data_IF_847078580481
#
_entry.id   IF_847078580481
#
_cell.length_a   1.000
_cell.length_b   1.000
_cell.length_c   1.000
_cell.angle_alpha   90.00
_cell.angle_beta   90.00
_cell.angle_gamma   90.00
#
_symmetry.space_group_name_H-M   'P 1'
#
loop_
_entity.id
_entity.type
_entity.pdbx_description
1 polymer ?
#
# COMPACT_ATOMS: atom_id res chain seq x y z
N UNK A 1 6.43 1.11 -29.05
CA UNK A 1 7.21 2.16 -30.15
C UNK A 1 8.30 1.99 -30.05
N UNK A 2 9.13 1.78 -30.63
CA UNK A 2 10.79 2.06 -30.49
C UNK A 2 10.60 3.57 -31.37
N UNK A 3 11.62 4.68 -30.78
CA UNK A 3 11.40 5.99 -31.43
C UNK A 3 12.40 6.27 -31.77
N UNK A 4 13.70 4.87 -31.71
CA UNK A 4 15.26 5.46 -32.29
C UNK A 4 15.05 5.01 -33.79
N UNK A 5 14.12 4.66 -34.57
CA UNK A 5 13.79 4.41 -35.82
C UNK A 5 13.47 5.72 -36.08
N UNK A 6 12.89 6.44 -35.78
CA UNK A 6 12.24 7.52 -37.08
C UNK A 6 12.86 8.83 -36.72
N UNK A 7 14.03 8.88 -36.12
CA UNK A 7 14.70 10.77 -35.85
C UNK A 7 15.68 10.92 -37.49
N UNK A 8 16.61 9.90 -37.83
CA UNK A 8 17.39 9.65 -38.72
C UNK A 8 17.26 9.98 -40.19
N UNK A 9 15.87 9.79 -40.89
CA UNK A 9 15.67 10.02 -41.72
C UNK A 9 14.70 10.85 -41.85
N UNK A 10 13.73 11.64 -41.00
CA UNK A 10 12.54 12.21 -41.24
C UNK A 10 12.47 13.20 -42.39
N UNK A 11 11.88 12.99 -43.77
CA UNK A 11 11.60 13.72 -44.43
C UNK A 11 12.56 13.61 -46.17
N UNK A 12 13.14 12.04 -45.88
CA UNK A 12 14.26 11.59 -47.33
C UNK A 12 13.51 10.54 -47.48
N UNK A 13 13.01 9.86 -47.02
CA UNK A 13 12.60 8.44 -47.20
C UNK A 13 10.93 8.06 -46.43
N UNK A 14 10.14 7.18 -47.74
CA UNK A 14 8.92 6.56 -47.48
C UNK A 14 9.21 5.63 -46.35
N UNK A 15 8.81 5.59 -44.88
CA UNK A 15 8.53 4.45 -44.28
C UNK A 15 7.82 3.00 -44.25
N UNK A 16 7.82 2.50 -44.10
CA UNK A 16 6.83 1.22 -43.60
C UNK A 16 7.09 0.77 -42.53
N UNK A 17 5.95 1.46 -41.42
CA UNK A 17 6.36 0.71 -40.39
C UNK A 17 5.57 -0.24 -39.82
N UNK A 18 6.52 -1.32 -39.40
CA UNK A 18 5.78 -2.59 -39.14
C UNK A 18 6.08 -2.52 -37.59
N UNK A 19 4.23 -3.27 -37.02
CA UNK A 19 3.69 -2.92 -35.48
C UNK A 19 4.19 -4.42 -35.61
N UNK A 20 4.64 -4.91 -34.37
CA UNK A 20 4.76 -6.01 -34.02
C UNK A 20 3.88 -6.08 -32.48
N UNK A 21 2.44 -6.60 -32.44
CA UNK A 21 1.61 -6.69 -31.77
C UNK A 21 1.87 -7.90 -30.56
N UNK A 22 2.00 -8.48 -29.30
CA UNK A 22 2.14 -9.12 -28.26
C UNK A 22 1.16 -8.69 -27.67
N UNK A 23 0.44 -9.81 -27.57
CA UNK A 23 -1.42 -9.86 -26.83
C UNK A 23 -0.93 -11.15 -25.56
N UNK A 24 -0.78 -10.96 -24.46
CA UNK A 24 -0.59 -11.36 -23.36
C UNK A 24 -1.77 -11.14 -22.08
N UNK A 25 -2.23 -12.04 -21.65
CA UNK A 25 -3.74 -12.26 -20.46
C UNK A 25 -2.62 -12.52 -19.12
N UNK A 26 -3.27 -11.44 -18.71
CA UNK A 26 -2.75 -11.23 -17.13
C UNK A 26 -4.10 -11.71 -16.27
N UNK A 27 -3.87 -12.77 -15.68
CA UNK A 27 -4.61 -13.64 -14.84
C UNK A 27 -4.15 -12.39 -13.33
N UNK A 28 -5.33 -10.90 -13.24
CA UNK A 28 -5.20 -10.93 -11.31
C UNK A 28 -5.34 -11.66 -10.29
N UNK A 29 -5.76 -12.48 -10.33
CA UNK A 29 -6.22 -13.26 -9.40
C UNK A 29 -5.46 -14.54 -9.00
N UNK A 30 -4.62 -14.78 -9.89
CA UNK A 30 -2.72 -15.35 -9.59
C UNK A 30 -1.99 -14.78 -9.05
N UNK A 31 -2.05 -13.20 -9.49
CA UNK A 31 -0.54 -12.81 -9.41
C UNK A 31 0.01 -12.61 -8.00
N UNK A 32 1.13 -12.99 -7.44
CA UNK A 32 1.65 -13.12 -6.04
C UNK A 32 1.43 -11.81 -5.46
N UNK A 33 0.64 -11.29 -4.54
CA UNK A 33 0.68 -10.14 -3.23
C UNK A 33 2.04 -10.22 -2.83
N UNK A 34 2.83 -11.14 -2.73
CA UNK A 34 3.99 -10.79 -1.85
C UNK A 34 5.49 -10.81 -2.43
N UNK A 35 5.37 -10.33 -3.77
CA UNK A 35 6.24 -10.34 -4.71
C UNK A 35 7.56 -9.50 -4.48
N UNK A 36 7.47 -8.39 -3.74
CA UNK A 36 8.56 -8.07 -2.85
C UNK A 36 9.17 -8.65 -2.02
N UNK A 37 9.42 -9.69 -1.50
CA UNK A 37 9.36 -10.66 -0.27
C UNK A 37 10.52 -11.45 -0.61
N UNK A 38 10.64 -12.02 -1.91
CA UNK A 38 11.66 -12.93 -2.01
C UNK A 38 13.26 -13.44 -1.79
N UNK A 39 13.70 -12.30 -1.35
CA UNK A 39 14.89 -12.00 -0.74
C UNK A 39 15.43 -11.63 0.79
N UNK A 40 13.91 -11.27 1.33
CA UNK A 40 14.20 -10.15 2.14
C UNK A 40 14.32 -10.46 3.96
N UNK A 41 14.14 -12.30 4.00
CA UNK A 41 14.64 -13.22 4.96
C UNK A 41 15.80 -12.37 6.12
N UNK A 42 16.60 -11.60 5.93
CA UNK A 42 17.55 -11.33 6.88
C UNK A 42 18.28 -9.94 6.30
N UNK A 43 18.70 -9.33 7.12
CA UNK A 43 19.12 -7.63 6.86
C UNK A 43 20.62 -7.74 7.75
N UNK A 44 21.33 -7.63 6.41
CA UNK A 44 22.83 -7.01 6.40
C UNK A 44 23.23 -5.76 7.28
N UNK A 45 23.53 -5.59 8.05
CA UNK A 45 24.50 -4.08 8.43
C UNK A 45 25.72 -3.77 8.74
N UNK A 46 26.17 -3.12 8.07
CA UNK A 46 27.57 -2.65 7.49
C UNK A 46 28.75 -1.80 8.06
N UNK A 47 27.74 -0.44 8.45
CA UNK A 47 28.47 0.50 9.19
C UNK A 47 27.54 0.90 10.40
N UNK A 48 25.99 0.69 10.02
CA UNK A 48 25.57 1.44 11.04
C UNK A 48 24.25 -0.04 11.20
N UNK A 49 24.23 -0.14 12.62
CA UNK A 49 23.19 -0.56 13.39
C UNK A 49 21.53 -1.06 12.78
N UNK A 50 21.52 -1.74 13.73
CA UNK A 50 19.28 -1.94 13.67
C UNK A 50 18.75 -0.36 14.26
N UNK A 51 19.67 -0.12 15.49
CA UNK A 51 19.20 1.08 16.07
C UNK A 51 19.01 2.09 15.11
N UNK A 52 20.25 2.46 14.69
CA UNK A 52 19.89 3.43 13.30
C UNK A 52 18.89 3.38 12.28
N UNK A 53 18.68 2.14 11.94
CA UNK A 53 17.57 1.88 10.80
C UNK A 53 16.09 2.25 11.89
N UNK A 54 16.17 1.83 12.47
CA UNK A 54 14.70 2.28 13.31
C UNK A 54 14.79 3.49 13.70
N UNK A 55 15.94 4.71 13.67
CA UNK A 55 15.42 5.96 13.92
C UNK A 55 15.40 6.59 12.69
N UNK A 56 16.07 5.69 11.67
CA UNK A 56 15.72 6.68 10.11
C UNK A 56 14.23 6.40 9.99
N UNK A 57 13.55 5.06 9.99
CA UNK A 57 12.63 4.51 10.06
C UNK A 57 10.92 6.06 11.30
N UNK A 58 11.29 6.01 11.95
CA UNK A 58 10.69 7.03 12.94
C UNK A 58 10.63 8.01 12.65
N UNK A 59 12.23 8.65 12.46
CA UNK A 59 12.21 10.03 11.98
C UNK A 59 11.31 10.29 10.33
N UNK A 60 11.66 9.21 9.65
CA UNK A 60 11.20 9.15 7.91
C UNK A 60 9.32 9.22 7.92
N UNK A 61 9.27 7.94 8.58
CA UNK A 61 7.66 7.86 8.05
C UNK A 61 6.92 8.15 9.30
N UNK A 62 7.37 7.65 10.90
CA UNK A 62 6.18 8.51 11.46
C UNK A 62 6.33 10.20 11.42
N UNK A 63 7.24 11.07 11.31
CA UNK A 63 7.62 11.86 11.15
C UNK A 63 7.25 13.36 10.03
N UNK A 64 7.04 12.15 9.17
CA UNK A 64 7.24 12.83 7.43
C UNK A 64 8.00 13.75 7.18
N UNK A 65 9.68 13.26 8.00
CA UNK A 65 10.52 14.04 6.99
C UNK A 65 10.97 13.33 5.81
N UNK A 66 11.64 14.65 4.74
CA UNK A 66 12.23 14.27 3.38
C UNK A 66 13.42 13.35 3.92
N UNK A 67 14.02 12.58 3.11
CA UNK A 67 15.24 11.40 3.13
C UNK A 67 16.63 12.99 3.99
N UNK A 68 16.76 14.01 3.66
CA UNK A 68 17.52 14.51 3.57
C UNK A 68 17.37 15.41 5.01
N UNK A 69 16.07 15.80 5.35
CA UNK A 69 15.37 16.20 6.25
C UNK A 69 15.77 15.14 7.69
N UNK A 70 15.54 13.83 7.47
CA UNK A 70 16.11 12.33 8.37
C UNK A 70 17.64 12.64 8.47
N UNK A 71 18.46 12.51 7.54
CA UNK A 71 19.68 12.47 7.71
C UNK A 71 20.30 13.98 8.72
N UNK A 72 19.85 15.15 8.52
CA UNK A 72 20.53 16.41 9.52
C UNK A 72 19.80 16.04 10.65
N UNK A 73 18.41 15.78 11.30
CA UNK A 73 17.73 15.29 12.05
C UNK A 73 18.68 14.00 13.07
N UNK A 74 19.24 13.03 12.03
CA UNK A 74 20.19 12.19 12.65
C UNK A 74 21.57 12.82 13.10
N UNK A 75 22.21 13.86 12.07
CA UNK A 75 23.39 14.35 12.57
C UNK A 75 22.88 15.31 13.74
N UNK A 76 22.04 16.47 14.02
CA UNK A 76 21.98 17.46 14.51
C UNK A 76 21.57 16.65 16.53
N UNK A 77 20.40 15.37 16.16
CA UNK A 77 20.28 15.16 17.46
C UNK A 77 20.70 13.93 17.84
N UNK A 78 21.79 12.80 17.07
CA UNK A 78 21.99 11.93 17.72
C UNK A 78 23.65 11.98 17.28
N UNK A 79 23.73 12.85 16.58
CA UNK A 79 25.64 12.83 16.12
C UNK A 79 25.59 11.50 15.15
N UNK A 80 24.60 11.18 14.34
CA UNK A 80 24.98 10.03 13.25
C UNK A 80 24.90 10.58 11.97
N UNK A 81 25.89 10.84 11.08
CA UNK A 81 26.62 10.99 10.14
C UNK A 81 26.23 9.96 9.08
N UNK A 82 24.66 9.63 8.54
CA UNK A 82 24.49 8.85 7.29
C UNK A 82 24.11 9.31 5.61
N UNK A 83 24.29 8.63 4.85
CA UNK A 83 23.98 9.65 3.64
C UNK A 83 22.09 9.11 3.35
N UNK A 84 21.70 10.51 2.72
CA UNK A 84 20.02 10.03 2.67
C UNK A 84 19.58 8.80 1.59
N UNK A 85 21.04 8.24 0.82
CA UNK A 85 20.98 7.00 0.26
C UNK A 85 20.90 5.61 1.06
N UNK A 86 21.41 6.10 1.99
CA UNK A 86 21.29 4.91 2.68
C UNK A 86 19.93 4.98 3.71
N UNK A 87 19.40 5.65 4.24
CA UNK A 87 18.51 6.13 4.64
C UNK A 87 17.18 5.36 3.99
N UNK A 88 17.43 5.70 2.51
CA UNK A 88 16.83 4.94 1.30
C UNK A 88 16.78 3.63 1.83
N UNK A 89 17.80 3.35 1.12
CA UNK A 89 18.43 1.48 1.57
C UNK A 89 17.61 1.22 2.80
N UNK A 90 17.65 1.38 3.70
CA UNK A 90 16.91 1.00 4.94
C UNK A 90 15.29 1.05 5.13
N UNK A 91 15.25 2.23 4.25
CA UNK A 91 13.60 1.87 4.08
C UNK A 91 13.44 1.05 3.09
N UNK A 92 13.68 1.06 2.25
CA UNK A 92 13.76 -0.06 1.04
C UNK A 92 13.64 -1.64 1.68
N UNK A 93 15.11 -1.88 2.90
CA UNK A 93 14.79 -3.25 3.22
C UNK A 93 14.11 -3.87 4.53
N UNK A 94 13.67 -2.25 4.83
CA UNK A 94 12.64 -2.46 5.89
C UNK A 94 11.15 -2.85 5.42
N UNK A 95 10.78 -1.94 4.51
CA UNK A 95 9.12 -2.29 3.61
C UNK A 95 9.49 -4.00 3.38
N UNK A 96 10.78 -4.34 2.49
CA UNK A 96 10.68 -6.03 1.87
C UNK A 96 10.19 -6.55 3.12
N UNK A 97 11.13 -6.75 4.45
CA UNK A 97 10.88 -7.52 5.53
C UNK A 97 9.17 -7.17 6.10
N UNK A 98 8.76 -6.02 6.44
CA UNK A 98 7.15 -5.69 6.83
C UNK A 98 6.19 -5.86 5.54
N UNK A 99 6.22 -6.11 4.86
CA UNK A 99 4.94 -6.12 3.53
C UNK A 99 4.36 -7.24 4.08
N UNK A 100 5.34 -8.33 3.98
CA UNK A 100 4.85 -9.60 4.32
C UNK A 100 3.92 -9.92 5.33
N UNK A 101 4.48 -9.59 6.63
CA UNK A 101 3.38 -9.18 8.15
C UNK A 101 2.01 -8.74 7.68
N UNK A 102 2.13 -7.50 7.24
CA UNK A 102 1.00 -6.46 6.91
C UNK A 102 0.06 -7.33 6.33
N UNK A 103 0.87 -7.98 4.97
CA UNK A 103 -0.53 -8.19 4.43
C UNK A 103 -0.74 -9.47 4.53
N UNK A 104 -0.17 -10.58 5.44
CA UNK A 104 -0.64 -11.81 5.67
C UNK A 104 -1.78 -12.00 7.67
N UNK A 105 -1.60 -10.49 7.70
CA UNK A 105 -1.65 -10.26 9.06
C UNK A 105 -4.10 -10.44 8.55
N UNK A 106 -4.33 -11.21 10.16
CA UNK A 106 -5.87 -11.27 10.17
C UNK A 106 -6.17 -10.13 10.81
N UNK A 107 -6.95 -9.51 9.81
CA UNK A 107 -7.78 -7.90 10.44
C UNK A 107 -8.85 -8.40 10.78
N UNK A 108 -9.28 -9.59 11.25
CA UNK A 108 -10.67 -10.30 11.14
C UNK A 108 -11.47 -9.97 10.24
N UNK A 109 -13.00 -9.92 10.29
CA UNK A 109 -13.73 -10.37 9.26
C UNK A 109 -14.91 -8.54 9.36
N UNK A 110 -14.86 -7.76 8.70
CA UNK A 110 -15.69 -6.26 8.59
C UNK A 110 -16.84 -6.41 7.34
N UNK A 111 -17.97 -5.80 8.12
CA UNK A 111 -18.81 -6.11 7.55
C UNK A 111 -19.15 -4.76 6.27
N UNK A 112 -18.09 -3.84 6.81
CA UNK A 112 -17.95 -2.78 5.93
C UNK A 112 -17.03 -2.01 5.38
N UNK A 113 -16.85 -2.28 4.01
CA UNK A 113 -15.71 -2.22 3.65
C UNK A 113 -15.63 -0.56 2.49
N UNK A 114 -15.07 0.34 2.77
CA UNK A 114 -14.90 1.85 1.91
C UNK A 114 -13.41 1.54 1.29
N UNK A 115 -13.79 1.75 0.15
CA UNK A 115 -12.45 2.20 -1.27
C UNK A 115 -12.37 3.22 -1.70
N UNK A 116 -11.28 4.36 -2.21
CA UNK A 116 -11.05 5.29 -2.69
C UNK A 116 -9.24 5.16 -3.45
N UNK A 117 -9.48 5.77 -4.24
CA UNK A 117 -8.15 5.93 -5.17
C UNK A 117 -7.61 7.34 -4.81
N UNK A 118 -5.95 7.43 -4.68
CA UNK A 118 -5.47 8.95 -4.72
C UNK A 118 -4.20 8.87 -5.61
N UNK A 119 -3.96 9.78 -6.12
CA UNK A 119 -2.85 10.11 -6.75
C UNK A 119 -1.61 10.12 -6.27
N UNK A 120 -0.46 9.88 -6.93
CA UNK A 120 1.28 10.25 -6.70
C UNK A 120 1.89 10.31 -8.18
N UNK A 121 2.93 10.78 -7.82
CA UNK A 121 3.68 11.01 -9.04
C UNK A 121 5.13 10.02 -9.15
N UNK A 122 5.46 9.48 -10.61
CA UNK A 122 6.16 8.33 -10.77
C UNK A 122 6.49 9.27 -11.68
N UNK A 123 8.21 9.40 -11.78
CA UNK A 123 9.09 9.99 -12.91
C UNK A 123 8.09 11.20 -13.30
N UNK A 124 7.57 11.80 -12.22
CA UNK A 124 6.61 12.94 -13.18
C UNK A 124 5.49 12.66 -13.38
N UNK A 125 5.28 11.59 -13.54
CA UNK A 125 3.94 11.19 -14.30
C UNK A 125 2.68 10.93 -13.23
N UNK A 126 1.91 11.26 -13.63
CA UNK A 126 0.09 10.81 -12.64
C UNK A 126 0.19 8.93 -12.55
N UNK A 127 0.48 8.74 -11.18
CA UNK A 127 -0.14 6.94 -10.81
C UNK A 127 -0.96 7.75 -9.81
N UNK A 128 -1.27 6.09 -8.96
CA UNK A 128 -2.59 6.01 -8.00
C UNK A 128 -2.07 5.04 -7.17
N UNK A 129 -2.39 5.28 -5.95
CA UNK A 129 -2.48 4.16 -4.94
C UNK A 129 -4.05 3.56 -4.54
N UNK A 130 -4.45 2.86 -4.31
CA UNK A 130 -6.04 2.46 -4.37
C UNK A 130 -5.76 1.75 -2.81
N UNK A 131 -6.57 2.17 -1.96
CA UNK A 131 -6.85 2.19 -0.45
C UNK A 131 -8.66 1.36 -0.12
N UNK A 132 -8.15 0.15 0.24
CA UNK A 132 -9.28 -0.38 1.05
C UNK A 132 -9.22 -0.50 2.54
N UNK A 133 -10.20 0.22 3.19
CA UNK A 133 -10.33 0.18 4.72
C UNK A 133 -11.85 0.03 5.27
N UNK A 134 -11.56 -1.27 6.58
CA UNK A 134 -12.49 -1.91 6.92
C UNK A 134 -13.04 -0.38 7.95
N UNK A 135 -13.98 -0.12 7.40
CA UNK A 135 -15.02 1.15 8.50
C UNK A 135 -14.67 0.77 10.21
N UNK A 136 -15.31 -0.47 10.52
CA UNK A 136 -15.13 -0.28 11.54
C UNK A 136 -14.43 -0.21 12.61
N UNK A 137 -13.18 -0.76 12.02
CA UNK A 137 -11.99 -1.07 12.71
C UNK A 137 -10.79 0.58 11.87
N UNK A 138 -11.10 1.37 11.09
CA UNK A 138 -10.61 1.96 10.03
C UNK A 138 -9.10 1.51 9.86
N UNK A 139 -8.68 0.00 9.64
CA UNK A 139 -7.34 -0.69 9.30
C UNK A 139 -7.42 -0.49 7.48
N UNK A 140 -6.80 -0.34 7.14
CA UNK A 140 -6.21 -0.39 5.36
C UNK A 140 -5.66 -2.16 5.42
N UNK A 141 -6.86 -2.79 5.01
CA UNK A 141 -7.00 -3.39 4.91
C UNK A 141 -6.42 -4.51 3.09
N UNK A 142 -6.57 -3.26 2.82
CA UNK A 142 -6.20 -3.55 0.71
C UNK A 142 -5.53 -2.32 0.61
N UNK A 143 -4.47 -2.56 -0.53
CA UNK A 143 -3.71 -1.22 -1.10
C UNK A 143 -2.99 -1.91 -2.37
N UNK A 144 -2.80 -0.76 -2.85
CA UNK A 144 -2.20 -1.41 -4.45
C UNK A 144 -1.80 0.14 -4.86
N UNK A 145 -0.87 -0.01 -5.28
CA UNK A 145 0.25 1.34 -6.46
C UNK A 145 -0.03 0.95 -7.64
N UNK A 146 -0.32 1.33 -8.77
CA UNK A 146 -0.66 0.92 -9.68
C UNK A 146 0.21 2.71 -10.61
N UNK A 147 -0.08 2.40 -12.28
CA UNK A 147 0.52 3.43 -13.27
C UNK A 147 -0.63 3.84 -13.82
N UNK A 148 -2.02 3.08 -13.87
CA UNK A 148 -3.02 3.30 -14.41
C UNK A 148 -4.39 3.16 -13.25
N UNK A 149 -5.53 3.91 -13.84
CA UNK A 149 -6.93 3.58 -12.74
C UNK A 149 -7.22 2.68 -13.66
N UNK A 150 -6.98 1.88 -13.79
CA UNK A 150 -7.96 0.29 -14.29
C UNK A 150 -8.57 -1.07 -13.32
N UNK A 151 -9.26 -2.06 -14.25
CA UNK A 151 -9.96 -3.13 -13.42
C UNK A 151 -9.10 -3.67 -12.66
N UNK A 152 -7.37 -4.45 -13.22
CA UNK A 152 -6.51 -4.74 -12.93
C UNK A 152 -6.21 -4.31 -11.54
N UNK A 153 -5.53 -3.18 -11.07
CA UNK A 153 -4.81 -2.71 -9.83
C UNK A 153 -6.46 -2.81 -9.11
N UNK A 154 -7.78 -2.37 -9.23
CA UNK A 154 -8.84 -2.67 -8.23
C UNK A 154 -8.85 -4.28 -7.86
N UNK A 155 -8.66 -4.92 -8.74
CA UNK A 155 -8.85 -6.49 -8.11
C UNK A 155 -7.70 -6.63 -7.11
N UNK A 156 -6.68 -6.00 -7.49
CA UNK A 156 -5.40 -6.63 -6.78
C UNK A 156 -5.76 -6.19 -4.84
N UNK A 157 -6.19 -4.89 -5.32
CA UNK A 157 -6.70 -4.21 -3.64
C UNK A 157 -7.56 -4.89 -3.04
N UNK A 158 -8.79 -5.35 -4.03
CA UNK A 158 -9.79 -6.07 -3.37
C UNK A 158 -9.20 -7.40 -3.08
N UNK A 159 -8.74 -7.92 -3.64
CA UNK A 159 -7.74 -9.78 -3.09
C UNK A 159 -7.39 -9.36 -1.79
N UNK A 160 -6.08 -8.30 -1.78
CA UNK A 160 -5.49 -8.10 -0.29
C UNK A 160 -7.09 -8.32 0.73
N UNK A 161 -7.70 -7.60 0.32
CA UNK A 161 -8.54 -7.04 1.35
C UNK A 161 -9.50 -8.15 1.82
N UNK A 162 -9.86 -9.31 0.83
CA UNK A 162 -10.63 -10.62 1.07
C UNK A 162 -9.57 -11.56 1.58
N UNK A 163 -8.24 -11.28 0.86
CA UNK A 163 -7.50 -13.21 1.54
C UNK A 163 -7.85 -13.66 2.63
N UNK A 164 -8.28 -13.41 3.95
CA UNK A 164 -8.96 -14.09 5.23
C UNK A 164 -10.28 -14.44 4.79
N UNK A 165 -11.38 -14.44 3.98
CA UNK A 165 -12.28 -13.93 4.28
C UNK A 165 -12.44 -15.60 3.03
N UNK A 166 -13.21 -16.41 3.82
CA UNK A 166 -13.77 -17.94 2.92
C UNK A 166 -15.13 -17.13 2.15
N UNK A 167 -15.71 -16.38 2.45
CA UNK A 167 -17.25 -15.92 1.91
C UNK A 167 -17.37 -14.70 2.58
N UNK A 168 -17.89 -13.94 2.20
CA UNK A 168 -18.54 -12.48 2.54
C UNK A 168 -19.19 -12.53 3.64
N UNK A 169 -19.24 -11.82 4.64
CA UNK A 169 -20.35 -11.79 5.66
C UNK A 169 -21.73 -11.41 5.61
N UNK A 170 -22.76 -11.89 6.38
CA UNK A 170 -24.39 -11.31 5.56
C UNK A 170 -24.14 -9.77 6.02
N UNK A 171 -25.30 -9.62 5.43
CA UNK A 171 -24.89 -7.55 5.00
C UNK A 171 -23.57 -6.54 4.84
N UNK A 172 -23.08 -7.56 3.78
CA UNK A 172 -21.67 -7.03 3.31
C UNK A 172 -22.10 -5.67 2.62
N UNK A 173 -21.10 -4.26 2.98
CA UNK A 173 -21.24 -2.89 2.19
C UNK A 173 -19.69 -2.75 1.91
N UNK A 174 -20.12 -2.67 0.61
CA UNK A 174 -18.77 -2.45 -0.10
C UNK A 174 -19.06 -0.42 -0.64
N UNK A 175 -18.28 -0.03 -0.18
CA UNK A 175 -18.42 1.79 -0.26
C UNK A 175 -17.60 2.14 -1.27
N UNK A 176 -18.08 2.64 -2.37
CA UNK A 176 -17.06 3.64 -3.43
C UNK A 176 -17.29 4.92 -3.67
N UNK A 177 -16.38 5.80 -4.13
CA UNK A 177 -17.50 6.52 -5.71
C UNK A 177 -17.84 5.76 -6.95
N UNK A 178 -18.68 6.45 -7.83
CA UNK A 178 -18.78 6.11 -8.98
C UNK A 178 -18.04 5.66 -10.34
N UNK A 179 -16.68 5.34 -9.66
CA UNK A 179 -15.77 5.17 -10.60
C UNK A 179 -16.14 3.48 -11.07
N UNK A 180 -16.20 2.97 -12.01
CA UNK A 180 -16.50 2.20 -13.04
C UNK A 180 -15.41 0.98 -12.99
N UNK A 181 -14.20 1.25 -12.69
CA UNK A 181 -13.35 0.10 -12.04
C UNK A 181 -14.23 -0.96 -10.75
N UNK A 182 -14.81 -0.32 -9.90
CA UNK A 182 -14.88 -0.97 -8.50
C UNK A 182 -16.06 -2.12 -8.97
N UNK A 183 -17.44 -2.02 -9.82
CA UNK A 183 -18.14 -2.64 -10.07
C UNK A 183 -17.79 -3.85 -11.41
N UNK A 184 -16.94 -3.21 -12.28
CA UNK A 184 -16.43 -4.36 -13.13
C UNK A 184 -15.45 -4.95 -12.24
N UNK A 185 -14.97 -4.71 -11.29
CA UNK A 185 -14.13 -5.83 -10.38
C UNK A 185 -14.61 -6.99 -9.61
N UNK A 186 -15.73 -6.12 -9.08
CA UNK A 186 -17.15 -7.05 -8.50
C UNK A 186 -17.74 -8.07 -9.03
N UNK A 187 -18.39 -7.88 -10.54
CA UNK A 187 -18.25 -8.75 -11.19
C UNK A 187 -17.16 -9.69 -11.75
N UNK A 188 -16.03 -9.42 -11.54
CA UNK A 188 -14.87 -10.42 -11.73
C UNK A 188 -14.52 -11.36 -10.63
N UNK A 189 -14.60 -10.87 -9.27
CA UNK A 189 -14.85 -11.34 -8.22
C UNK A 189 -15.84 -12.43 -8.55
N UNK A 190 -17.56 -12.31 -8.80
CA UNK A 190 -18.53 -13.28 -9.07
C UNK A 190 -18.57 -14.44 -9.60
N UNK A 191 -17.49 -13.92 -10.44
CA UNK A 191 -17.31 -14.93 -11.77
C UNK A 191 -16.26 -15.77 -11.27
N UNK A 192 -15.16 -15.32 -10.63
CA UNK A 192 -14.09 -16.41 -10.64
C UNK A 192 -14.72 -17.06 -8.62
N UNK A 193 -15.35 -16.89 -7.89
CA UNK A 193 -15.45 -17.11 -6.86
C UNK A 193 -16.93 -17.29 -6.40
N UNK A 194 -17.74 -17.51 -7.49
CA UNK A 194 -19.54 -17.30 -7.60
C UNK A 194 -20.25 -16.23 -6.57
N UNK A 195 -21.09 -17.42 -5.82
CA UNK A 195 -22.24 -16.33 -4.29
C UNK A 195 -21.38 -16.29 -3.51
N UNK A 196 -20.43 -16.90 -3.18
CA UNK A 196 -19.34 -16.95 -1.88
C UNK A 196 -18.85 -15.22 -2.12
N UNK A 197 -18.60 -14.73 -3.56
CA UNK A 197 -18.25 -13.25 -3.14
C UNK A 197 -18.72 -12.37 -4.25
N UNK A 198 -20.05 -12.75 -4.32
CA UNK A 198 -21.55 -11.69 -5.00
C UNK A 198 -21.59 -10.32 -3.96
N UNK A 199 -21.29 -9.26 -4.52
CA UNK A 199 -21.58 -7.92 -3.90
C UNK A 199 -21.65 -6.91 -4.53
N UNK A 200 -22.65 -5.89 -4.45
CA UNK A 200 -22.96 -4.85 -5.37
C UNK A 200 -21.92 -3.85 -4.39
N UNK A 201 -21.58 -2.56 -5.44
CA UNK A 201 -21.02 -1.13 -4.73
C UNK A 201 -22.11 -0.09 -4.29
N UNK A 202 -21.90 -0.03 -3.18
CA UNK A 202 -22.67 0.94 -3.11
C UNK A 202 -22.12 2.54 -3.02
N UNK A 203 -22.59 2.97 -3.66
CA UNK A 203 -21.70 4.15 -5.14
C UNK A 203 -22.26 5.70 -3.84
N UNK A 204 -21.40 6.28 -3.72
CA UNK A 204 -21.72 7.38 -2.47
C UNK A 204 -20.68 8.59 -3.48
N UNK A 205 -21.51 9.72 -4.42
CA UNK A 205 -21.24 10.38 -5.62
C UNK A 205 -21.36 11.42 -4.69
N UNK A 206 -20.24 12.59 -4.65
CA UNK A 206 -20.43 13.73 -3.99
C UNK A 206 -20.65 14.08 -2.45
N UNK A 207 -20.19 15.27 -2.22
CA UNK A 207 -20.89 15.43 -0.82
C UNK A 207 -22.35 15.98 -0.57
N UNK A 208 -22.95 16.46 -1.85
CA UNK A 208 -24.15 16.79 -2.31
C UNK A 208 -25.76 16.14 -2.66
N UNK A 209 -25.58 15.09 -2.64
CA UNK A 209 -26.52 14.36 -2.85
C UNK A 209 -27.14 13.93 -1.59
N UNK A 210 -28.62 14.09 -1.74
CA UNK A 210 -29.22 14.30 -0.57
C UNK A 210 -30.26 13.28 -0.68
N UNK A 211 -29.94 12.08 -1.06
CA UNK A 211 -30.47 10.79 -1.28
C UNK A 211 -30.22 10.20 -0.10
N UNK A 212 -31.51 9.10 0.27
CA UNK A 212 -30.93 8.33 1.51
C UNK A 212 -29.88 7.35 1.94
N UNK A 213 -29.53 6.47 0.48
CA UNK A 213 -28.59 6.09 0.62
C UNK A 213 -27.22 6.62 0.68
N UNK A 214 -27.04 7.94 0.18
CA UNK A 214 -25.54 8.77 0.67
C UNK A 214 -25.83 9.62 1.62
N UNK A 215 -26.68 9.36 2.52
CA UNK A 215 -26.97 9.85 3.91
C UNK A 215 -26.36 8.86 5.12
N UNK A 216 -26.76 7.54 4.33
CA UNK A 216 -26.37 6.85 5.28
C UNK A 216 -25.09 6.38 5.00
N UNK A 217 -24.55 6.07 4.06
CA UNK A 217 -22.89 5.73 3.79
C UNK A 217 -22.01 6.53 3.64
N UNK A 218 -22.61 8.53 3.64
CA UNK A 218 -21.49 9.50 3.23
C UNK A 218 -20.38 9.26 4.22
N UNK A 219 -20.85 8.94 5.67
CA UNK A 219 -19.90 9.04 6.97
C UNK A 219 -18.71 8.03 6.11
N UNK A 220 -19.12 6.74 6.03
CA UNK A 220 -17.83 5.80 5.55
C UNK A 220 -16.56 6.42 4.53
N UNK A 221 -17.54 6.88 3.00
CA UNK A 221 -16.51 7.33 1.97
C UNK A 221 -15.98 8.51 2.63
N UNK A 222 -16.41 9.88 4.06
CA UNK A 222 -15.90 10.24 4.24
C UNK A 222 -14.07 9.98 4.94
N UNK A 223 -14.10 8.57 5.96
CA UNK A 223 -13.74 7.66 6.44
C UNK A 223 -12.13 7.98 5.51
N UNK A 224 -12.48 7.51 4.32
CA UNK A 224 -11.43 7.01 3.13
C UNK A 224 -10.47 8.50 2.68
N UNK A 225 -11.74 9.18 2.82
CA UNK A 225 -11.49 10.45 2.29
C UNK A 225 -10.11 11.11 2.85
N UNK A 226 -10.55 10.63 4.37
CA UNK A 226 -9.73 11.48 5.37
C UNK A 226 -8.44 10.51 5.24
N UNK A 227 -8.57 9.44 5.38
CA UNK A 227 -7.45 8.45 4.83
C UNK A 227 -6.50 9.07 3.62
N UNK A 228 -6.57 9.50 3.10
CA UNK A 228 -6.16 9.85 1.89
C UNK A 228 -5.45 10.97 1.65
N UNK A 229 -6.19 11.94 2.83
CA UNK A 229 -5.35 13.14 3.28
C UNK A 229 -4.61 13.03 4.30
N UNK A 230 -4.45 12.35 5.12
CA UNK A 230 -3.76 11.51 5.94
C UNK A 230 -2.42 11.16 5.13
N UNK A 231 -2.74 10.41 3.82
CA UNK A 231 -1.41 9.74 3.34
C UNK A 231 -1.01 10.97 2.66
N UNK A 232 -1.58 11.89 2.14
CA UNK A 232 -1.08 12.92 1.20
C UNK A 232 0.35 14.05 1.84
N UNK A 233 -0.58 13.85 3.28
CA UNK A 233 0.39 15.04 4.31
C UNK A 233 1.99 14.43 4.58
N UNK A 234 2.06 13.04 4.32
CA UNK A 234 3.21 11.87 4.70
C UNK A 234 3.77 11.97 2.78
N UNK A 235 3.19 11.89 2.08
CA UNK A 235 3.53 12.26 0.61
C UNK A 235 4.29 13.09 -0.03
N UNK A 236 3.90 14.01 0.48
CA UNK A 236 4.17 15.89 0.44
C UNK A 236 6.03 16.07 0.25
N UNK A 237 6.19 15.53 1.59
CA UNK A 237 7.35 15.66 1.38
C UNK A 237 9.00 15.07 0.00
N UNK A 238 8.03 14.13 -0.43
CA UNK A 238 8.78 12.90 -1.11
C UNK A 238 8.70 13.33 -2.43
N UNK A 239 7.89 14.38 -2.88
CA UNK A 239 7.38 15.36 -3.80
C UNK A 239 7.84 14.25 -5.35
N UNK A 240 7.03 13.00 -5.30
CA UNK A 240 7.24 11.88 -6.24
C UNK A 240 8.33 11.19 -5.92
N UNK A 241 8.19 9.54 -6.94
CA UNK A 241 8.71 8.56 -6.74
C UNK A 241 9.75 7.99 -8.15
N UNK A 242 10.98 8.01 -8.30
CA UNK A 242 11.36 7.27 -9.46
C UNK A 242 10.72 6.10 -9.99
N UNK A 243 10.59 5.53 -9.39
CA UNK A 243 9.43 4.05 -10.11
C UNK A 243 8.61 3.20 -9.17
N UNK A 244 8.30 2.77 -9.34
CA UNK A 244 6.78 1.77 -8.77
C UNK A 244 7.72 1.20 -7.82
N UNK A 245 8.74 0.30 -7.45
CA UNK A 245 9.17 -0.25 -6.28
C UNK A 245 9.23 1.26 -5.47
N UNK A 246 9.83 2.23 -5.17
CA UNK A 246 9.90 3.05 -4.75
C UNK A 246 8.94 3.26 -4.06
N UNK A 247 7.78 3.59 -4.75
CA UNK A 247 6.15 3.88 -4.17
C UNK A 247 5.62 2.87 -3.20
N UNK A 248 5.85 1.24 -3.72
CA UNK A 248 5.29 0.31 -3.02
C UNK A 248 6.16 0.20 -1.52
N UNK A 249 7.43 0.40 -1.39
CA UNK A 249 8.33 0.45 -0.05
C UNK A 249 7.88 1.31 0.91
N UNK A 250 7.52 2.62 0.16
CA UNK A 250 6.85 3.82 1.37
C UNK A 250 5.58 3.72 1.28
N UNK A 251 4.85 3.01 0.37
CA UNK A 251 3.48 2.73 1.22
C UNK A 251 3.47 1.59 1.73
N UNK A 252 4.25 0.50 1.42
CA UNK A 252 3.95 -0.67 2.66
C UNK A 252 4.45 -0.18 4.44
N UNK A 253 5.97 1.03 4.12
CA UNK A 253 6.33 1.39 5.39
C UNK A 253 4.87 2.45 6.14
N UNK A 254 4.22 3.09 5.50
CA UNK A 254 3.12 3.98 5.56
C UNK A 254 1.96 3.36 6.10
N UNK A 255 1.43 2.01 5.82
CA UNK A 255 0.36 0.93 6.20
C UNK A 255 0.74 0.26 7.43
N UNK A 256 2.36 0.17 7.66
CA UNK A 256 2.27 -0.60 8.52
C UNK A 256 2.32 0.09 9.75
N UNK A 257 2.85 1.37 9.66
CA UNK A 257 2.64 2.79 10.74
C UNK A 257 1.46 3.28 11.06
N UNK A 258 0.36 3.29 10.10
CA UNK A 258 -0.61 3.89 9.93
C UNK A 258 -1.91 2.66 10.98
N UNK A 259 -1.63 1.66 10.80
CA UNK A 259 -2.09 -0.02 10.93
C UNK A 259 -1.94 -0.06 12.59
N UNK A 260 -0.38 -0.33 13.32
CA UNK A 260 0.05 -0.96 13.87
C UNK A 260 0.61 -0.05 14.71
N UNK A 261 1.45 1.10 14.34
CA UNK A 261 2.10 1.87 14.92
C UNK A 261 1.30 3.13 15.65
N UNK A 262 0.65 3.74 14.70
CA UNK A 262 0.38 5.06 14.90
C UNK A 262 -1.11 5.13 15.84
N UNK A 263 -0.38 5.89 16.58
CA UNK A 263 -1.97 6.20 17.77
C UNK A 263 -3.21 7.14 17.31
N UNK A 264 -4.50 6.21 17.17
CA UNK A 264 -6.06 7.02 16.46
C UNK A 264 -6.73 7.37 18.06
N UNK A 265 -6.89 9.07 17.21
CA UNK A 265 -8.35 9.49 18.35
C UNK A 265 -9.22 8.88 18.32
N UNK A 266 -10.30 8.01 17.38
CA UNK A 266 -10.90 6.98 17.10
C UNK A 266 -10.78 5.66 17.52
N UNK A 267 -9.64 5.34 18.40
CA UNK A 267 -9.47 3.92 19.05
C UNK A 267 -8.70 4.50 20.50
N UNK A 268 -8.94 5.77 21.03
CA UNK A 268 -8.74 6.45 21.93
C UNK A 268 -7.27 6.73 22.94
N UNK A 269 -6.66 7.00 21.10
CA UNK A 269 -5.24 7.28 21.06
C UNK A 269 -4.66 5.98 21.46
N UNK A 270 -4.83 4.74 20.91
CA UNK A 270 -4.63 3.74 20.86
C UNK A 270 -4.06 3.16 19.39
N UNK A 271 -3.38 2.38 18.54
CA UNK A 271 -3.17 1.54 17.85
C UNK A 271 -3.71 1.20 16.87
N UNK A 272 -4.39 0.97 16.09
CA UNK A 272 -6.03 0.11 15.21
C UNK A 272 -6.08 -0.93 15.81
N UNK A 273 -4.70 -2.16 15.16
CA UNK A 273 -4.60 -3.72 15.44
C UNK A 273 -3.10 -3.72 16.46
N UNK A 274 -3.65 -4.10 17.63
CA UNK A 274 -2.79 -4.76 18.82
C UNK A 274 -2.45 -6.00 18.15
N UNK A 275 -0.69 -5.79 18.49
CA UNK A 275 0.20 -6.86 17.95
C UNK A 275 0.59 -6.99 19.76
N UNK A 276 0.79 -7.98 20.48
CA UNK A 276 1.43 -8.34 21.96
C UNK A 276 2.67 -7.81 21.97
N UNK A 277 3.82 -8.43 20.80
CA UNK A 277 4.70 -8.43 21.12
C UNK A 277 5.21 -6.79 20.95
N UNK A 278 4.70 -5.90 19.81
CA UNK A 278 4.93 -4.31 19.82
C UNK A 278 4.58 -3.88 21.15
N UNK A 279 4.02 -3.87 22.15
CA UNK A 279 3.66 -3.55 23.77
C UNK A 279 4.69 -3.79 24.24
N UNK A 280 5.73 -4.71 24.48
CA UNK A 280 7.01 -4.53 25.13
C UNK A 280 7.91 -3.73 24.49
N UNK A 281 7.83 -3.21 23.81
CA UNK A 281 8.93 -1.39 22.96
C UNK A 281 8.30 -0.59 24.02
N UNK A 282 8.80 0.17 24.84
CA UNK A 282 8.74 1.46 25.18
C UNK A 282 9.06 2.43 23.89
N UNK A 283 9.84 2.54 23.26
CA UNK A 283 9.72 3.74 22.38
C UNK A 283 9.89 3.21 20.91
N UNK A 284 9.67 4.31 19.89
CA UNK A 284 9.16 4.00 18.48
C UNK A 284 10.57 3.56 18.03
N UNK A 285 11.24 3.77 18.23
CA UNK A 285 12.39 2.91 17.12
C UNK A 285 12.57 1.14 18.10
N UNK A 286 12.08 0.86 18.89
CA UNK A 286 11.87 -0.61 19.18
C UNK A 286 11.19 -0.97 18.50
N UNK A 287 9.61 -0.45 18.63
CA UNK A 287 8.66 -1.14 17.91
C UNK A 287 8.61 -1.27 16.37
N UNK A 288 9.39 -0.42 15.48
CA UNK A 288 10.26 -0.62 14.22
C UNK A 288 10.76 -1.67 14.10
N UNK A 289 11.79 -2.04 15.25
CA UNK A 289 12.94 -3.14 15.38
C UNK A 289 11.86 -4.81 15.37
N UNK A 290 10.59 -4.52 16.38
CA UNK A 290 9.81 -5.84 16.62
C UNK A 290 8.88 -5.74 15.22
N UNK A 291 8.72 -4.65 14.68
CA UNK A 291 7.50 -4.97 13.46
C UNK A 291 8.68 -5.42 12.26
N UNK A 292 9.93 -5.41 12.31
CA UNK A 292 11.00 -5.97 11.57
C UNK A 292 10.71 -7.73 11.92
N UNK A 293 10.82 -7.81 13.03
CA UNK A 293 10.90 -8.94 13.22
C UNK A 293 10.18 -9.92 12.93
N UNK A 294 8.89 -9.40 13.18
CA UNK A 294 7.71 -10.07 12.78
C UNK A 294 7.64 -10.21 11.45
N UNK A 295 7.81 -9.45 10.62
CA UNK A 295 7.65 -9.31 9.34
C UNK A 295 8.88 -10.58 8.38
N UNK A 296 10.04 -10.81 9.21
CA UNK A 296 11.00 -12.11 8.75
C UNK A 296 10.60 -12.86 9.56
N UNK A 297 9.77 -12.84 10.52
CA UNK A 297 9.52 -14.36 11.37
C UNK A 297 7.97 -14.92 9.92
N UNK A 298 7.23 -13.94 9.57
CA UNK A 298 6.10 -13.86 8.51
C UNK A 298 7.15 -14.89 7.49
N UNK A 299 8.22 -14.43 6.59
CA UNK A 299 8.61 -14.57 5.33
C UNK A 299 9.14 -16.12 5.48
N UNK A 300 9.75 -16.82 6.87
CA UNK A 300 10.36 -17.82 7.12
C UNK A 300 9.25 -18.76 7.41
N UNK A 301 7.90 -18.26 7.63
CA UNK A 301 6.61 -19.48 7.72
C UNK A 301 6.20 -19.20 6.38
N UNK A 302 6.27 -18.30 5.40
CA UNK A 302 5.47 -18.69 4.09
C UNK A 302 6.79 -19.23 2.91
N UNK A 303 8.00 -19.34 3.33
CA UNK A 303 8.72 -20.22 3.36
C UNK A 303 9.07 -21.72 2.92
N UNK A 304 8.63 -21.68 4.52
CA UNK A 304 8.23 -23.47 5.02
C UNK A 304 7.44 -23.96 4.80
N UNK A 305 6.22 -23.27 4.37
CA UNK A 305 4.68 -23.63 3.64
C UNK A 305 4.53 -24.13 2.34
N UNK A 306 5.69 -23.27 1.58
CA UNK A 306 5.95 -23.95 -0.04
C UNK A 306 6.58 -24.49 -0.34
N UNK A 307 7.76 -24.98 0.73
CA UNK A 307 8.55 -26.57 0.90
C UNK A 307 7.78 -27.83 0.85
N UNK A 308 6.62 -27.70 2.02
CA UNK A 308 5.81 -28.72 2.24
C UNK A 308 4.66 -29.01 1.31
#
# INVERSE_FOLDING_TARGET
MDKKHLDEDYGKNKYKLHYIYHEFTIDFFKLDLNSLTKNASSLKFTKFDSNTMSLCLTLHVNLGLSLRKTKQALKDLYNIDISHQSIANYCKSAAMCIKPFVVNYDYGTGKVFTADETYIKIRGVKAYIWFIMDASKRSIIGNQVSDNRGVGPCILAMRMAFRHLKKLPENFHFIADGYSAYPLAAQQFFREFGDKFKFDITQVIGLTNDDEVSRVFRPYKQMIERLNRTYKVSYRPTNGFDNIDGANYDLALWVAYYNFLRPHKHAGCKVLNKVEMLEGAENMPGKWQLLIFLGQQTILNLQNQASA
#
